data_IF_712162260129
#
_entry.id   IF_712162260129
#
_cell.length_a   1.000
_cell.length_b   1.000
_cell.length_c   1.000
_cell.angle_alpha   90.00
_cell.angle_beta   90.00
_cell.angle_gamma   90.00
#
_symmetry.space_group_name_H-M   'P 1'
#
loop_
_entity.id
_entity.type
_entity.pdbx_description
1 polymer ?
#
# COMPACT_ATOMS: atom_id res chain seq x y z
N UNK A 1 14.24 -18.87 -23.87
CA UNK A 1 14.43 -17.12 -23.44
C UNK A 1 14.88 -17.25 -22.18
N UNK A 2 15.66 -16.73 -22.22
CA UNK A 2 16.62 -15.85 -20.55
C UNK A 2 15.22 -15.07 -20.00
N UNK A 3 14.42 -15.65 -19.07
CA UNK A 3 13.81 -15.15 -18.17
C UNK A 3 14.62 -13.62 -16.98
N UNK A 4 15.00 -12.87 -17.57
CA UNK A 4 15.94 -11.97 -16.85
C UNK A 4 14.92 -11.62 -15.51
N UNK A 5 15.42 -11.58 -14.50
CA UNK A 5 15.04 -11.43 -13.00
C UNK A 5 14.08 -10.03 -12.70
N UNK A 6 13.17 -10.08 -11.64
CA UNK A 6 13.05 -8.04 -12.03
C UNK A 6 13.68 -8.08 -10.94
N UNK A 7 14.36 -6.84 -11.11
CA UNK A 7 15.12 -5.98 -10.90
C UNK A 7 14.18 -4.81 -9.81
N UNK A 8 14.40 -5.11 -8.21
CA UNK A 8 13.68 -4.82 -7.22
C UNK A 8 14.83 -3.30 -6.94
N UNK A 9 14.05 -1.97 -7.09
CA UNK A 9 14.58 -0.63 -6.10
C UNK A 9 14.01 -0.76 -4.77
N UNK A 10 15.03 -0.19 -3.72
CA UNK A 10 14.56 -0.43 -2.62
C UNK A 10 15.42 0.88 -1.95
N UNK A 11 14.24 1.85 -1.57
CA UNK A 11 15.38 2.85 -0.63
C UNK A 11 15.59 2.98 0.54
N UNK A 12 16.50 3.66 1.26
CA UNK A 12 16.63 3.54 2.78
C UNK A 12 15.93 4.10 3.60
N UNK A 13 15.36 5.06 3.20
CA UNK A 13 14.55 5.99 3.58
C UNK A 13 15.32 6.78 4.48
N UNK A 14 15.15 7.56 5.69
CA UNK A 14 15.85 8.12 6.62
C UNK A 14 16.85 7.71 7.04
N UNK A 15 18.04 7.42 6.94
CA UNK A 15 19.37 7.04 7.42
C UNK A 15 19.82 6.81 8.86
N UNK A 16 19.67 8.14 9.17
CA UNK A 16 19.21 7.90 10.78
C UNK A 16 18.45 7.22 11.77
N UNK A 17 17.31 6.69 11.12
CA UNK A 17 16.27 5.57 11.38
C UNK A 17 16.77 4.21 11.38
N UNK A 18 15.90 3.50 11.84
CA UNK A 18 15.79 1.75 11.40
C UNK A 18 16.24 1.58 10.16
N UNK A 19 15.38 2.67 8.68
CA UNK A 19 15.48 1.69 7.04
C UNK A 19 16.82 1.26 6.69
N UNK A 20 18.00 1.84 6.97
CA UNK A 20 19.76 1.01 6.53
C UNK A 20 19.17 -0.34 7.43
N UNK A 21 19.13 -0.94 8.72
CA UNK A 21 19.16 -1.69 9.46
C UNK A 21 17.96 -2.71 8.68
N UNK A 22 17.27 -2.39 8.95
CA UNK A 22 15.98 -3.55 8.96
C UNK A 22 16.02 -3.85 7.03
N UNK A 23 16.72 -2.60 6.13
CA UNK A 23 16.56 -3.31 4.85
C UNK A 23 18.02 -4.59 4.66
N UNK A 24 19.28 -4.34 5.32
CA UNK A 24 20.59 -4.76 5.33
C UNK A 24 19.89 -6.31 6.01
N UNK A 25 19.18 -6.48 7.06
CA UNK A 25 18.68 -7.69 7.78
C UNK A 25 17.43 -8.18 7.05
N UNK A 26 16.33 -7.65 5.95
CA UNK A 26 16.36 -8.27 5.49
C UNK A 26 16.77 -9.09 3.92
N UNK A 27 17.87 -8.49 3.60
CA UNK A 27 18.09 -8.69 1.86
C UNK A 27 19.32 -10.34 2.76
N UNK A 28 19.64 -9.96 4.35
CA UNK A 28 20.29 -11.22 4.66
C UNK A 28 19.66 -12.17 5.14
N UNK A 29 18.14 -12.43 5.20
CA UNK A 29 17.27 -13.14 6.08
C UNK A 29 16.95 -14.47 5.11
N UNK A 30 17.05 -14.39 4.11
CA UNK A 30 17.15 -15.57 3.51
C UNK A 30 15.91 -16.06 2.99
N UNK A 31 14.48 -15.38 3.48
CA UNK A 31 13.49 -14.80 3.55
C UNK A 31 12.55 -14.05 2.02
N UNK A 32 13.44 -13.13 1.95
CA UNK A 32 12.74 -12.51 0.24
C UNK A 32 13.45 -12.90 -1.03
N UNK A 33 12.62 -13.34 -2.01
CA UNK A 33 12.90 -14.20 -3.32
C UNK A 33 14.13 -14.31 -4.21
N UNK A 34 14.53 -15.52 -3.99
CA UNK A 34 15.84 -15.60 -4.89
C UNK A 34 15.63 -15.21 -6.72
N UNK A 35 14.03 -15.27 -6.98
CA UNK A 35 13.48 -14.92 -8.18
C UNK A 35 13.54 -13.94 -9.01
N UNK A 36 14.15 -12.99 -7.92
CA UNK A 36 14.16 -11.22 -8.06
C UNK A 36 15.46 -10.30 -7.72
N UNK A 37 16.39 -9.73 -8.05
CA UNK A 37 17.26 -8.99 -7.67
C UNK A 37 17.10 -7.64 -6.98
N UNK A 38 18.03 -7.34 -6.55
CA UNK A 38 17.95 -6.26 -5.30
C UNK A 38 19.01 -5.11 -5.68
N UNK A 39 18.48 -3.74 -5.37
CA UNK A 39 19.14 -2.82 -5.81
C UNK A 39 18.92 -1.58 -4.62
N UNK A 40 19.97 -0.80 -3.79
CA UNK A 40 19.84 -0.34 -2.95
C UNK A 40 19.71 0.72 -3.22
N UNK A 41 18.59 2.64 -3.43
CA UNK A 41 19.13 3.48 -3.48
C UNK A 41 19.23 4.39 -3.00
N UNK A 42 19.89 5.12 -2.91
CA UNK A 42 20.37 6.29 -2.00
C UNK A 42 21.68 6.42 -1.63
N UNK A 43 22.00 7.83 -1.33
CA UNK A 43 23.47 7.95 -0.83
C UNK A 43 23.26 7.72 1.24
N UNK A 44 23.94 6.95 1.54
CA UNK A 44 24.15 7.27 3.25
C UNK A 44 24.91 8.22 3.55
N UNK A 45 24.61 9.43 3.50
CA UNK A 45 25.36 10.38 4.30
C UNK A 45 25.59 10.15 5.62
N UNK A 46 27.42 10.42 6.21
CA UNK A 46 27.44 10.59 7.32
C UNK A 46 26.20 10.94 8.28
N UNK A 47 25.73 9.74 8.80
CA UNK A 47 24.81 10.22 10.09
C UNK A 47 24.91 9.26 11.02
N UNK A 48 25.01 9.73 12.03
CA UNK A 48 24.52 8.72 13.75
C UNK A 48 23.33 8.43 14.24
N UNK A 49 23.00 7.26 13.68
CA UNK A 49 21.49 6.60 14.40
C UNK A 49 20.91 7.26 15.65
N UNK A 50 19.91 7.29 15.45
CA UNK A 50 19.08 8.19 16.06
C UNK A 50 18.79 9.89 16.22
N UNK A 51 20.02 10.22 15.33
CA UNK A 51 20.10 11.87 15.16
C UNK A 51 19.65 12.34 13.62
N UNK A 52 18.60 12.37 13.38
CA UNK A 52 17.94 12.99 12.00
C UNK A 52 18.48 14.48 11.73
N UNK A 53 18.84 14.52 10.83
CA UNK A 53 19.20 15.82 10.26
C UNK A 53 18.45 16.55 8.68
N UNK A 54 18.87 17.98 8.45
CA UNK A 54 18.42 18.34 7.40
C UNK A 54 18.77 17.29 5.81
N UNK A 55 20.26 17.40 6.33
CA UNK A 55 21.22 16.37 5.67
C UNK A 55 20.42 14.90 5.01
N UNK A 56 20.30 14.28 6.43
CA UNK A 56 19.70 13.07 6.27
C UNK A 56 18.31 12.48 5.41
N UNK A 57 17.45 13.69 5.74
CA UNK A 57 15.87 14.18 5.18
C UNK A 57 16.29 14.57 3.53
N UNK A 58 17.34 15.22 3.00
CA UNK A 58 17.60 15.50 2.29
C UNK A 58 18.26 14.25 1.05
N UNK A 59 18.76 13.41 1.46
CA UNK A 59 19.19 12.47 1.17
C UNK A 59 18.11 11.15 0.50
N UNK A 60 17.00 11.13 1.98
CA UNK A 60 15.69 10.41 1.37
C UNK A 60 14.95 10.94 0.32
N UNK A 61 14.60 11.92 0.18
CA UNK A 61 14.24 12.82 -0.48
C UNK A 61 14.63 12.33 -2.46
N UNK A 62 16.32 12.64 -2.41
CA UNK A 62 16.88 12.44 -3.52
C UNK A 62 16.81 10.76 -3.85
N UNK A 63 16.79 9.91 -2.66
CA UNK A 63 16.81 8.29 -2.93
C UNK A 63 15.14 8.46 -3.99
N UNK A 64 14.40 8.83 -2.96
CA UNK A 64 12.76 8.36 -3.95
C UNK A 64 12.91 9.73 -5.02
N UNK A 65 13.31 10.49 -5.18
CA UNK A 65 12.91 11.41 -6.91
C UNK A 65 14.64 9.97 -8.02
N UNK A 66 15.30 9.13 -7.20
CA UNK A 66 15.93 8.65 -8.10
C UNK A 66 15.74 7.31 -8.66
N UNK A 67 14.47 6.87 -7.09
CA UNK A 67 13.64 5.67 -7.95
C UNK A 67 12.65 5.21 -8.87
N UNK A 68 11.79 6.90 -8.53
CA UNK A 68 10.69 6.68 -9.32
C UNK A 68 11.44 7.15 -11.17
N UNK A 69 12.02 8.17 -11.06
CA UNK A 69 12.98 8.23 -12.22
C UNK A 69 13.70 6.64 -12.99
N UNK A 70 13.80 6.16 -11.87
CA UNK A 70 14.16 4.73 -12.75
C UNK A 70 13.58 3.84 -13.16
N UNK A 71 12.46 3.96 -11.95
CA UNK A 71 11.12 3.19 -12.30
C UNK A 71 10.24 3.41 -13.41
N UNK A 72 10.39 5.17 -13.71
CA UNK A 72 9.75 5.42 -14.97
C UNK A 72 10.00 5.03 -16.37
N UNK A 73 11.18 5.34 -16.18
CA UNK A 73 12.25 4.49 -17.26
C UNK A 73 12.09 2.60 -17.37
N UNK A 74 11.70 1.99 -16.95
CA UNK A 74 11.54 0.89 -16.78
C UNK A 74 13.23 -0.22 -16.39
N UNK A 75 13.81 0.62 -16.10
CA UNK A 75 15.21 0.04 -15.08
C UNK A 75 14.66 -0.21 -14.30
N UNK A 76 13.91 -0.24 -13.44
CA UNK A 76 13.49 -0.89 -11.80
C UNK A 76 11.48 -1.48 -12.47
N UNK A 77 11.79 -2.73 -11.76
CA UNK A 77 10.14 -3.52 -12.13
C UNK A 77 9.05 -2.99 -10.93
N UNK A 78 9.76 -2.90 -9.56
CA UNK A 78 8.92 -1.97 -8.44
C UNK A 78 9.93 -1.29 -8.02
N UNK A 79 8.99 -0.54 -7.17
CA UNK A 79 10.04 0.12 -5.43
C UNK A 79 9.31 -0.26 -4.12
N UNK A 80 10.42 -0.63 -3.30
CA UNK A 80 10.37 -0.67 -1.96
C UNK A 80 10.75 0.78 -1.12
N UNK A 81 10.07 1.34 -0.42
CA UNK A 81 10.48 2.64 0.10
C UNK A 81 10.67 2.20 1.56
N UNK A 82 11.88 2.48 2.26
CA UNK A 82 12.02 2.44 3.52
C UNK A 82 11.56 4.18 4.14
N UNK A 83 11.29 4.25 5.55
CA UNK A 83 10.28 4.65 6.54
C UNK A 83 11.28 6.01 5.96
N UNK A 84 10.21 7.24 6.17
CA UNK A 84 10.98 8.76 6.76
C UNK A 84 10.27 9.24 7.53
N UNK A 85 10.90 10.05 8.14
CA UNK A 85 11.02 11.45 8.83
C UNK A 85 9.76 12.91 8.30
N UNK A 86 8.36 12.60 8.19
CA UNK A 86 7.83 13.84 7.43
C UNK A 86 8.14 15.10 8.14
N UNK A 87 8.55 15.01 9.31
CA UNK A 87 8.58 16.35 9.89
C UNK A 87 9.82 17.19 9.36
N UNK A 88 10.71 16.43 9.02
CA UNK A 88 12.04 16.68 8.67
C UNK A 88 12.41 16.68 7.11
N UNK A 89 11.54 15.61 6.07
CA UNK A 89 11.02 15.91 4.73
C UNK A 89 10.61 17.30 4.72
N UNK A 90 9.42 17.96 5.60
CA UNK A 90 9.18 19.42 4.78
C UNK A 90 10.10 20.40 5.24
N UNK A 91 11.22 20.34 6.06
CA UNK A 91 11.91 21.17 6.64
C UNK A 91 12.99 21.15 5.25
N UNK A 92 13.35 20.05 4.76
CA UNK A 92 14.53 19.83 3.59
C UNK A 92 13.47 19.90 2.48
N UNK A 93 11.74 20.49 2.33
CA UNK A 93 10.82 21.46 1.18
C UNK A 93 10.53 20.01 0.46
N UNK A 94 10.47 19.25 0.82
CA UNK A 94 9.42 17.93 0.48
C UNK A 94 8.30 18.64 0.55
N UNK A 95 7.04 18.31 -0.27
CA UNK A 95 5.58 19.21 -0.28
C UNK A 95 4.56 18.23 -0.21
N UNK A 96 4.82 17.04 -0.29
CA UNK A 96 3.38 16.35 -0.37
C UNK A 96 3.38 15.32 1.26
N UNK A 97 2.07 15.26 1.49
CA UNK A 97 1.63 14.53 2.94
C UNK A 97 1.89 13.32 3.14
N UNK A 98 2.53 12.45 2.26
CA UNK A 98 3.16 11.34 2.03
C UNK A 98 4.06 10.31 0.93
N UNK A 99 4.78 9.37 0.78
CA UNK A 99 5.43 8.87 -0.09
C UNK A 99 4.28 8.58 -1.14
N UNK A 100 3.10 8.18 -0.75
CA UNK A 100 1.79 8.06 -1.82
C UNK A 100 1.45 8.81 -2.81
N UNK A 101 1.24 10.22 -2.24
CA UNK A 101 1.35 11.21 -3.31
C UNK A 101 2.16 12.04 -3.96
N UNK A 102 3.34 11.37 -3.49
CA UNK A 102 4.81 11.87 -4.29
C UNK A 102 4.59 11.01 -5.24
N UNK A 103 4.95 9.78 -5.13
CA UNK A 103 4.65 8.56 -6.24
C UNK A 103 3.82 9.49 -7.16
N UNK A 104 2.40 9.37 -6.76
CA UNK A 104 1.57 9.65 -7.48
C UNK A 104 1.62 10.92 -8.74
N UNK A 105 2.23 12.02 -7.91
CA UNK A 105 2.72 12.97 -8.65
C UNK A 105 3.69 13.41 -10.11
N UNK A 106 4.67 12.43 -9.61
CA UNK A 106 5.45 12.35 -10.14
C UNK A 106 5.45 11.38 -11.10
N UNK A 107 4.38 10.35 -11.07
CA UNK A 107 4.13 9.48 -11.97
C UNK A 107 2.89 10.31 -12.85
N UNK A 108 2.70 11.65 -12.65
CA UNK A 108 1.35 11.66 -13.30
C UNK A 108 0.13 11.25 -13.12
N UNK A 109 -0.05 10.43 -12.36
CA UNK A 109 -1.13 9.45 -11.82
C UNK A 109 -2.41 10.22 -10.86
N UNK A 110 -3.49 10.92 -11.27
CA UNK A 110 -4.85 11.17 -10.53
C UNK A 110 -5.74 9.80 -9.60
N UNK A 111 -5.38 8.60 -10.53
CA UNK A 111 -6.30 7.98 -10.37
C UNK A 111 -4.95 6.81 -9.27
N UNK A 112 -5.30 6.99 -8.23
CA UNK A 112 -4.22 6.26 -7.12
C UNK A 112 -5.14 6.15 -5.89
N UNK A 113 -4.84 5.06 -5.22
CA UNK A 113 -5.40 4.60 -3.47
C UNK A 113 -4.26 4.19 -2.87
N UNK A 114 -4.59 4.40 -1.40
CA UNK A 114 -4.36 3.41 -0.36
C UNK A 114 -4.69 2.02 -0.28
N UNK A 115 -3.30 1.16 -0.05
CA UNK A 115 -4.37 -0.27 0.07
C UNK A 115 -2.91 -0.64 1.37
N UNK A 116 -3.67 -1.62 1.83
CA UNK A 116 -2.41 -2.10 2.99
C UNK A 116 -3.29 -3.98 3.48
N UNK A 117 -1.99 -4.17 3.19
CA UNK A 117 -2.21 -5.77 3.64
C UNK A 117 -1.17 -6.53 4.42
N UNK A 118 -1.32 -7.21 5.33
CA UNK A 118 -0.75 -8.13 6.24
C UNK A 118 -1.66 -9.03 7.10
N UNK A 119 -1.17 -10.01 7.80
CA UNK A 119 -1.80 -11.39 8.02
C UNK A 119 -2.42 -11.97 7.24
N UNK A 120 -3.82 -11.94 7.67
CA UNK A 120 -5.09 -12.47 6.76
C UNK A 120 -5.72 -11.77 5.93
N UNK A 121 -5.76 -10.15 6.16
CA UNK A 121 -6.46 -9.11 5.53
C UNK A 121 -5.66 -8.49 4.59
N UNK A 122 -6.36 -7.89 3.70
CA UNK A 122 -6.04 -6.69 2.43
C UNK A 122 -7.14 -5.45 2.93
N UNK A 123 -6.81 -4.47 2.74
CA UNK A 123 -7.77 -3.39 2.74
C UNK A 123 -7.86 -1.88 2.00
N UNK A 124 -8.35 -1.37 1.33
CA UNK A 124 -8.19 -0.09 0.39
C UNK A 124 -9.07 0.71 1.09
N UNK A 125 -8.78 2.15 1.11
CA UNK A 125 -9.43 3.43 1.48
C UNK A 125 -10.11 3.77 0.49
N UNK A 126 -11.58 4.68 0.62
CA UNK A 126 -11.75 5.16 -0.15
C UNK A 126 -11.31 6.55 0.11
N UNK A 127 -11.40 6.63 1.43
CA UNK A 127 -11.00 8.39 2.58
C UNK A 127 -9.61 7.73 3.42
N UNK A 128 -8.88 8.72 3.34
CA UNK A 128 -7.44 8.66 4.03
C UNK A 128 -7.19 9.17 5.38
N UNK A 129 -6.46 10.28 4.68
CA UNK A 129 -5.74 11.53 5.64
C UNK A 129 -6.80 12.45 5.71
N UNK A 130 -7.91 11.95 6.13
CA UNK A 130 -9.05 13.30 6.44
C UNK A 130 -9.79 13.36 7.78
N UNK A 131 -9.94 14.27 8.72
CA UNK A 131 -10.38 14.35 9.95
C UNK A 131 -12.25 13.49 9.56
N UNK A 132 -12.33 12.34 10.75
CA UNK A 132 -13.30 11.85 10.85
C UNK A 132 -14.61 12.21 10.45
N UNK A 133 -15.22 13.45 11.09
CA UNK A 133 -15.72 14.19 10.73
C UNK A 133 -16.51 14.73 9.22
N UNK A 134 -15.29 14.60 8.68
CA UNK A 134 -15.41 15.16 7.03
C UNK A 134 -15.64 14.28 6.26
N UNK A 135 -15.32 12.94 6.92
CA UNK A 135 -16.14 11.38 6.25
C UNK A 135 -16.96 11.30 5.08
N UNK A 136 -18.12 11.61 5.78
CA UNK A 136 -19.52 11.35 5.32
C UNK A 136 -19.58 12.22 4.33
N UNK A 137 -19.35 13.64 4.40
CA UNK A 137 -19.34 14.54 3.31
C UNK A 137 -18.54 14.64 2.03
N UNK A 138 -17.12 13.96 2.80
CA UNK A 138 -16.30 13.30 1.82
C UNK A 138 -16.89 12.52 0.35
N UNK A 139 -17.25 11.32 1.18
CA UNK A 139 -18.14 10.05 0.87
C UNK A 139 -18.40 10.28 -0.63
N UNK A 140 -18.52 9.73 -1.81
CA UNK A 140 -19.34 9.46 -3.15
C UNK A 140 -18.97 8.24 -3.77
N UNK A 141 -20.44 8.07 -4.48
CA UNK A 141 -20.61 6.59 -4.70
C UNK A 141 -19.03 6.64 -6.08
N UNK A 142 -19.03 8.08 -6.66
CA UNK A 142 -17.56 7.69 -7.66
C UNK A 142 -16.50 7.23 -7.43
N UNK A 143 -16.11 7.46 -5.74
CA UNK A 143 -14.83 7.60 -5.36
C UNK A 143 -15.04 6.21 -4.68
N UNK A 144 -16.29 5.12 -3.98
CA UNK A 144 -15.79 4.24 -3.61
C UNK A 144 -15.81 2.73 -4.57
N UNK A 145 -16.47 3.35 -6.47
CA UNK A 145 -16.16 2.22 -7.25
C UNK A 145 -14.88 2.75 -7.91
N UNK A 146 -14.15 3.87 -8.09
CA UNK A 146 -12.45 4.28 -7.95
C UNK A 146 -11.72 3.49 -7.42
N UNK A 147 -12.09 3.27 -6.15
CA UNK A 147 -11.16 2.56 -5.36
C UNK A 147 -11.39 1.35 -5.29
N UNK A 148 -12.99 0.65 -5.90
CA UNK A 148 -12.97 -0.70 -5.56
C UNK A 148 -12.53 -1.29 -7.35
N UNK A 149 -12.42 -0.35 -8.27
CA UNK A 149 -11.77 -0.97 -9.47
C UNK A 149 -10.18 -1.30 -9.06
N UNK A 150 -9.51 -0.26 -9.07
CA UNK A 150 -7.84 -0.45 -8.15
C UNK A 150 -7.92 -1.78 -7.34
N UNK A 151 -8.85 -1.89 -6.46
CA UNK A 151 -8.08 -2.81 -5.58
C UNK A 151 -8.44 -4.18 -6.15
N UNK A 152 -9.68 -4.31 -7.57
CA UNK A 152 -9.88 -5.64 -8.21
C UNK A 152 -8.45 -5.63 -8.63
N UNK A 153 -7.92 -4.89 -9.60
CA UNK A 153 -6.86 -4.86 -10.30
C UNK A 153 -5.64 -5.29 -9.38
N UNK A 154 -5.42 -4.66 -8.05
CA UNK A 154 -4.38 -5.32 -7.61
C UNK A 154 -4.49 -6.52 -6.87
N UNK A 155 -6.00 -7.18 -7.04
CA UNK A 155 -6.10 -8.56 -6.45
C UNK A 155 -5.68 -9.84 -7.77
N UNK A 156 -6.19 -8.86 -8.92
CA UNK A 156 -5.55 -9.73 -10.14
C UNK A 156 -4.19 -9.80 -10.49
N UNK A 157 -3.72 -8.52 -9.91
CA UNK A 157 -2.21 -8.77 -10.07
C UNK A 157 -1.39 -9.63 -9.00
N UNK A 158 -2.24 -9.93 -7.94
CA UNK A 158 -1.79 -11.19 -7.03
C UNK A 158 -2.00 -12.40 -7.27
N UNK A 159 -2.59 -12.54 -8.64
CA UNK A 159 -3.26 -13.83 -9.22
C UNK A 159 -4.57 -14.63 -8.70
N UNK A 160 -5.12 -13.94 -8.07
CA UNK A 160 -6.30 -14.17 -8.05
C UNK A 160 -7.07 -14.40 -9.06
N UNK A 161 -8.19 -15.42 -9.64
CA UNK A 161 -8.77 -15.58 -10.67
C UNK A 161 -10.41 -15.02 -10.54
N UNK A 162 -10.86 -15.12 -9.23
CA UNK A 162 -11.90 -14.91 -8.77
C UNK A 162 -11.97 -13.75 -7.46
N UNK A 163 -12.02 -12.69 -7.50
CA UNK A 163 -11.66 -11.39 -6.92
C UNK A 163 -13.57 -11.53 -5.76
N UNK A 164 -13.05 -11.26 -4.48
CA UNK A 164 -13.99 -11.29 -3.43
C UNK A 164 -13.77 -10.56 -2.45
N UNK A 165 -14.85 -9.02 -2.48
CA UNK A 165 -14.54 -7.85 -1.93
C UNK A 165 -15.65 -8.05 -0.95
N UNK A 166 -15.36 -7.55 0.00
CA UNK A 166 -16.62 -7.06 1.12
C UNK A 166 -16.56 -5.34 0.94
N UNK A 167 -17.71 -4.81 0.93
CA UNK A 167 -17.81 -3.46 0.89
C UNK A 167 -18.23 -3.22 2.30
N UNK A 168 -17.75 -2.07 3.05
CA UNK A 168 -17.54 -1.90 4.27
C UNK A 168 -18.85 -0.97 4.62
N UNK A 169 -19.66 -1.16 5.46
CA UNK A 169 -20.61 0.23 5.88
C UNK A 169 -19.80 1.11 6.68
N UNK A 170 -20.38 2.74 6.40
CA UNK A 170 -20.19 3.92 7.32
C UNK A 170 -20.26 3.73 8.60
N UNK A 171 -22.02 3.60 8.46
CA UNK A 171 -22.10 3.53 9.99
C UNK A 171 -22.17 2.39 10.69
N UNK A 172 -22.88 2.05 12.22
CA UNK A 172 -22.90 0.65 12.62
C UNK A 172 -24.13 0.08 12.18
N UNK A 173 -23.53 -1.20 11.94
CA UNK A 173 -24.83 -2.45 11.82
C UNK A 173 -24.91 -1.56 9.83
N UNK A 174 -24.35 -1.19 9.16
CA UNK A 174 -24.02 -0.99 7.87
C UNK A 174 -26.10 0.22 7.74
N UNK A 175 -25.96 0.88 9.02
CA UNK A 175 -27.06 2.20 8.63
C UNK A 175 -28.14 1.50 9.17
N UNK A 176 -28.36 0.14 9.72
CA UNK A 176 -29.98 -0.26 10.25
C UNK A 176 -31.10 0.42 9.15
N UNK A 177 -31.06 -0.51 8.24
CA UNK A 177 -32.04 0.41 7.17
C UNK A 177 -31.98 1.34 7.04
N UNK A 178 -31.33 2.69 7.43
CA UNK A 178 -31.48 4.08 7.05
C UNK A 178 -31.44 4.60 8.66
N UNK A 179 -32.09 3.62 9.70
CA UNK A 179 -32.10 4.46 11.12
C UNK A 179 -30.75 5.03 11.85
N UNK A 180 -29.72 4.80 11.62
CA UNK A 180 -27.95 4.82 12.05
C UNK A 180 -27.64 5.13 11.26
N UNK A 181 -27.95 6.34 9.77
CA UNK A 181 -27.23 7.27 8.72
C UNK A 181 -28.26 6.65 7.65
N UNK A 182 -27.69 7.37 6.33
CA UNK A 182 -28.54 7.17 4.89
C UNK A 182 -27.47 6.75 3.84
N UNK A 183 -25.96 7.06 4.65
CA UNK A 183 -24.98 6.61 3.82
C UNK A 183 -25.16 5.46 2.97
N UNK A 184 -25.11 4.31 3.57
CA UNK A 184 -25.32 2.57 2.96
C UNK A 184 -26.50 3.13 2.12
N UNK A 185 -27.49 3.20 2.08
CA UNK A 185 -28.22 3.59 1.05
C UNK A 185 -27.92 4.57 -0.15
N UNK A 186 -27.98 5.78 0.11
CA UNK A 186 -27.89 6.91 -1.17
C UNK A 186 -26.30 7.04 -1.83
N UNK A 187 -25.47 6.15 -1.10
CA UNK A 187 -23.85 6.23 -1.86
C UNK A 187 -23.58 5.15 -1.77
N UNK A 188 -23.49 3.92 -1.01
CA UNK A 188 -22.52 2.73 -0.87
C UNK A 188 -23.51 1.69 -1.74
N UNK A 189 -24.79 1.31 -1.12
CA UNK A 189 -25.28 0.11 -2.21
C UNK A 189 -25.20 0.43 -4.00
N UNK A 190 -25.65 1.70 -4.03
CA UNK A 190 -25.36 2.16 -5.88
C UNK A 190 -23.76 1.93 -5.84
N UNK A 191 -22.74 2.10 -5.37
CA UNK A 191 -21.85 1.98 -5.70
C UNK A 191 -20.91 0.14 -6.12
N UNK A 192 -21.55 -0.29 -5.02
CA UNK A 192 -21.89 -1.68 -4.87
C UNK A 192 -22.19 -2.17 -6.20
N UNK A 193 -23.45 -1.75 -6.46
CA UNK A 193 -24.51 -2.14 -7.92
C UNK A 193 -23.28 -1.74 -9.09
N UNK A 194 -22.96 -0.67 -9.19
CA UNK A 194 -21.86 -0.72 -9.97
C UNK A 194 -20.57 -1.10 -9.78
N UNK A 195 -19.95 -1.80 -9.20
CA UNK A 195 -19.14 -2.46 -9.32
C UNK A 195 -19.31 -4.03 -9.26
N UNK A 196 -20.06 -4.35 -9.08
CA UNK A 196 -20.64 -5.81 -9.30
C UNK A 196 -20.84 -5.87 -10.94
N UNK A 197 -21.70 -4.85 -11.61
CA UNK A 197 -21.67 -5.04 -13.22
C UNK A 197 -19.98 -4.77 -13.82
N UNK A 198 -19.08 -4.35 -12.92
CA UNK A 198 -17.98 -4.22 -13.80
C UNK A 198 -16.43 -5.40 -14.21
N UNK A 199 -17.23 -6.44 -13.46
CA UNK A 199 -16.51 -7.82 -13.58
C UNK A 199 -17.01 -8.67 -12.94
N UNK A 200 -17.64 -9.26 -14.05
CA UNK A 200 -18.57 -11.03 -13.78
C UNK A 200 -18.39 -11.88 -13.05
N UNK A 201 -16.77 -11.81 -13.20
CA UNK A 201 -15.98 -12.84 -12.43
C UNK A 201 -15.40 -12.55 -10.88
N UNK A 202 -15.81 -11.44 -10.33
CA UNK A 202 -15.36 -10.89 -9.50
C UNK A 202 -16.71 -10.87 -8.29
N UNK A 203 -16.77 -11.09 -6.41
CA UNK A 203 -17.89 -11.50 -5.88
C UNK A 203 -17.70 -10.45 -5.18
N UNK A 204 -18.51 -9.20 -5.47
CA UNK A 204 -18.60 -7.73 -4.43
C UNK A 204 -20.01 -7.69 -3.51
N UNK A 205 -19.50 -7.43 -2.62
CA UNK A 205 -21.21 -7.65 -1.75
C UNK A 205 -20.96 -6.58 -0.60
N UNK A 206 -21.77 -6.21 -0.32
CA UNK A 206 -21.80 -4.81 0.74
C UNK A 206 -23.16 -4.20 0.31
N UNK A 207 -23.57 -2.83 1.38
CA UNK A 207 -22.60 -2.45 2.55
C UNK A 207 -22.86 -3.68 3.60
N UNK A 208 -21.11 -4.11 4.42
CA UNK A 208 -21.14 -5.23 4.96
C UNK A 208 -20.98 -4.22 6.31
N UNK A 209 -21.49 -4.84 7.31
CA UNK A 209 -21.17 -4.73 8.98
C UNK A 209 -20.22 -4.31 9.49
N UNK A 210 -19.65 -2.78 9.63
CA UNK A 210 -18.42 -2.82 9.79
C UNK A 210 -17.11 -3.57 10.91
N UNK A 211 -18.62 -4.01 12.38
CA UNK A 211 -18.19 -4.61 13.19
C UNK A 211 -17.92 -5.85 13.15
N UNK A 212 -17.84 -6.76 11.95
CA UNK A 212 -18.25 -8.21 11.36
C UNK A 212 -17.61 -8.52 10.31
N UNK A 213 -17.34 -7.34 9.57
CA UNK A 213 -16.94 -7.65 8.25
C UNK A 213 -15.07 -8.16 8.11
N UNK A 214 -14.53 -7.49 9.31
CA UNK A 214 -13.17 -8.02 9.28
C UNK A 214 -12.72 -9.40 9.88
N UNK A 215 -13.63 -10.00 10.56
CA UNK A 215 -13.43 -11.18 11.15
C UNK A 215 -14.27 -11.76 9.94
N UNK A 216 -14.95 -11.99 9.33
CA UNK A 216 -15.13 -12.85 8.14
C UNK A 216 -13.91 -12.87 6.96
N UNK A 217 -13.42 -11.55 6.76
CA UNK A 217 -12.23 -11.58 6.02
C UNK A 217 -11.28 -12.44 6.28
N UNK A 218 -10.87 -12.08 7.86
CA UNK A 218 -9.61 -12.66 8.48
C UNK A 218 -9.89 -14.66 8.40
N UNK A 219 -11.21 -14.98 8.68
CA UNK A 219 -11.60 -16.44 7.93
C UNK A 219 -11.66 -16.72 6.79
N UNK A 220 -11.45 -15.80 5.88
CA UNK A 220 -11.17 -16.21 4.27
C UNK A 220 -12.56 -16.08 3.13
N UNK A 221 -13.45 -15.82 4.13
CA UNK A 221 -14.69 -15.00 3.24
C UNK A 221 -14.06 -14.25 2.14
N UNK A 222 -13.76 -13.46 2.50
CA UNK A 222 -13.33 -12.21 1.04
C UNK A 222 -11.47 -12.03 1.26
N UNK A 223 -11.12 -11.70 -0.04
CA UNK A 223 -9.69 -11.27 -0.66
C UNK A 223 -9.41 -10.40 0.22
N UNK A 224 -10.41 -8.75 0.34
CA UNK A 224 -10.39 -7.81 0.25
C UNK A 224 -11.35 -6.95 1.10
N UNK A 225 -11.25 -6.09 1.75
CA UNK A 225 -12.53 -5.05 2.52
C UNK A 225 -11.86 -3.82 1.92
N UNK A 226 -12.78 -3.03 1.40
CA UNK A 226 -12.91 -1.90 0.96
C UNK A 226 -13.55 -0.95 2.21
N UNK A 227 -12.35 -0.38 2.68
CA UNK A 227 -12.83 0.54 3.71
C UNK A 227 -13.50 2.02 3.47
N UNK A 228 -14.75 2.85 4.44
CA UNK A 228 -14.78 3.93 4.01
C UNK A 228 -13.85 4.88 4.41
N UNK A 229 -13.13 4.76 5.42
CA UNK A 229 -12.30 5.27 6.17
C UNK A 229 -11.02 4.82 6.90
N UNK A 230 -9.81 5.60 6.81
CA UNK A 230 -8.67 4.88 7.58
C UNK A 230 -8.27 4.03 8.79
N UNK A 231 -9.25 4.48 9.80
CA UNK A 231 -9.07 3.76 11.20
C UNK A 231 -9.69 1.95 10.83
N UNK A 232 -11.13 2.54 10.14
CA UNK A 232 -12.27 1.54 9.82
C UNK A 232 -11.18 0.24 9.22
N UNK A 233 -10.35 0.50 8.27
CA UNK A 233 -9.45 -0.62 7.81
C UNK A 233 -8.20 -0.75 8.54
N UNK A 234 -7.57 0.29 8.95
CA UNK A 234 -6.55 0.37 9.84
C UNK A 234 -6.39 -0.74 11.41
N UNK A 235 -7.06 0.10 11.62
CA UNK A 235 -7.18 -0.97 13.37
C UNK A 235 -7.37 -2.39 13.13
N UNK A 236 -8.32 -2.95 12.60
CA UNK A 236 -8.20 -4.59 12.55
C UNK A 236 -6.74 -5.29 12.19
N UNK A 237 -6.25 -4.39 11.21
CA UNK A 237 -5.34 -4.61 10.42
C UNK A 237 -4.37 -4.66 11.03
N UNK A 238 -3.66 -3.66 11.90
CA UNK A 238 -3.06 -3.27 12.94
C UNK A 238 -2.89 -4.46 13.97
N UNK A 239 -4.17 -4.98 14.02
CA UNK A 239 -4.40 -5.90 15.29
C UNK A 239 -3.71 -7.73 14.94
N UNK A 240 -4.33 -7.59 13.75
CA UNK A 240 -3.51 -8.54 12.99
C UNK A 240 -2.07 -8.81 12.87
N UNK A 241 -1.60 -7.72 12.23
CA UNK A 241 -0.51 -7.66 11.16
C UNK A 241 0.53 -6.49 11.84
N UNK A 242 0.68 -6.68 13.08
CA UNK A 242 1.53 -4.89 13.58
C UNK A 242 2.66 -5.38 13.06
N UNK A 243 3.02 -6.40 12.96
CA UNK A 243 4.82 -6.72 12.47
C UNK A 243 5.04 -6.62 11.30
N UNK A 244 4.00 -6.98 10.63
CA UNK A 244 4.28 -7.27 8.80
C UNK A 244 3.38 -7.08 7.96
N UNK A 245 2.70 -5.56 8.26
CA UNK A 245 1.44 -4.91 7.69
C UNK A 245 2.68 -4.37 6.42
N UNK A 246 1.78 -4.40 5.01
CA UNK A 246 2.72 -3.60 4.02
C UNK A 246 1.79 -2.71 3.51
N UNK A 247 2.40 -1.35 3.22
CA UNK A 247 1.54 -0.41 2.67
C UNK A 247 1.70 -0.33 1.07
N UNK A 248 0.80 -0.26 0.57
CA UNK A 248 1.27 -0.37 -1.02
C UNK A 248 0.28 0.29 -1.74
N UNK A 249 0.61 1.52 -3.13
CA UNK A 249 -0.13 2.44 -3.39
C UNK A 249 -0.75 1.48 -5.09
N UNK A 250 -2.20 1.22 -5.26
CA UNK A 250 -2.74 1.00 -6.15
C UNK A 250 -2.43 2.09 -7.09
N UNK A 251 -2.82 1.99 -8.13
CA UNK A 251 -3.06 2.60 -9.90
C UNK A 251 -1.82 3.30 -10.08
N UNK A 252 -0.44 3.18 -9.32
CA UNK A 252 0.77 3.20 -10.01
C UNK A 252 1.05 2.16 -11.24
N UNK A 253 1.99 2.53 -12.36
CA UNK A 253 2.46 1.93 -13.74
C UNK A 253 3.10 0.66 -13.44
N UNK A 254 3.83 1.03 -11.91
CA UNK A 254 4.95 -0.08 -11.45
C UNK A 254 4.27 -0.12 -9.57
N UNK A 255 5.05 -1.79 -9.17
CA UNK A 255 4.91 -1.85 -7.81
C UNK A 255 5.20 -1.21 -6.81
N UNK A 256 4.89 -0.07 -5.97
CA UNK A 256 5.23 0.98 -5.08
C UNK A 256 4.94 0.13 -3.56
N UNK A 257 5.78 -0.77 -2.92
CA UNK A 257 5.51 -1.57 -1.28
C UNK A 257 5.94 -0.50 -0.62
N UNK A 258 5.90 -0.55 0.96
CA UNK A 258 6.86 -0.46 2.48
C UNK A 258 6.06 -0.55 2.98
N UNK A 259 6.92 -1.08 4.51
CA UNK A 259 6.70 -1.25 5.69
C UNK A 259 5.67 -0.41 6.06
N UNK A 260 4.83 -0.52 6.85
CA UNK A 260 3.92 0.15 7.50
C UNK A 260 4.18 0.45 9.22
N UNK A 261 5.44 1.42 9.25
CA UNK A 261 6.00 1.62 10.38
C UNK A 261 7.13 3.04 9.98
N UNK A 262 7.16 3.51 10.88
CA UNK A 262 8.06 4.86 10.51
C UNK A 262 9.68 4.90 11.52
N UNK A 263 10.29 5.69 11.35
CA UNK A 263 11.76 5.51 11.47
C UNK A 263 12.14 5.59 12.68
N UNK A 264 11.28 4.98 13.83
CA UNK A 264 11.85 4.63 14.90
C UNK A 264 13.19 5.01 14.87
N UNK A 265 13.74 6.13 15.62
CA UNK A 265 15.05 6.82 15.85
C UNK A 265 15.64 6.09 17.17
N UNK A 266 14.26 6.18 18.01
CA UNK A 266 15.06 5.70 19.45
C UNK A 266 15.37 4.61 19.87
N UNK A 267 15.51 3.26 18.60
CA UNK A 267 15.84 1.98 18.50
C UNK A 267 16.52 1.88 17.34
N UNK A 268 17.16 2.88 16.13
CA UNK A 268 18.16 2.68 15.68
C UNK A 268 19.15 2.69 15.71
N UNK A 269 20.23 1.42 15.22
CA UNK A 269 21.55 1.26 15.86
C UNK A 269 21.90 0.43 16.86
N UNK A 270 20.30 0.29 17.64
CA UNK A 270 20.65 -0.73 18.48
C UNK A 270 20.68 -1.95 18.32
N UNK A 271 20.55 -2.59 16.64
CA UNK A 271 20.21 -4.18 16.47
C UNK A 271 19.21 -4.51 16.98
N UNK A 272 18.38 -4.06 17.26
CA UNK A 272 16.74 -4.73 17.82
C UNK A 272 15.66 -4.53 16.66
N UNK A 273 16.04 -3.45 15.87
CA UNK A 273 14.78 -3.66 14.86
C UNK A 273 14.14 -4.78 14.19
N UNK A 274 13.19 -4.48 13.95
CA UNK A 274 12.34 -6.20 13.57
C UNK A 274 12.35 -5.67 11.96
N UNK A 275 12.63 -6.89 10.53
CA UNK A 275 12.82 -6.98 9.66
C UNK A 275 11.26 -7.25 8.84
N UNK A 276 10.51 -7.89 9.42
CA UNK A 276 9.45 -8.59 8.95
C UNK A 276 8.45 -7.77 8.21
N UNK A 277 8.31 -6.36 8.47
CA UNK A 277 7.44 -5.54 7.67
C UNK A 277 8.26 -5.28 6.16
N UNK A 278 9.57 -4.99 6.13
CA UNK A 278 10.30 -4.86 4.86
C UNK A 278 10.54 -6.05 4.15
N UNK A 279 10.44 -7.60 5.02
CA UNK A 279 10.51 -8.68 4.09
C UNK A 279 9.15 -8.89 3.53
N UNK A 280 8.32 -8.50 4.46
CA UNK A 280 7.02 -8.63 3.61
C UNK A 280 6.68 -7.32 2.37
N UNK A 281 6.95 -6.56 2.73
CA UNK A 281 6.94 -5.42 1.44
C UNK A 281 7.63 -5.68 0.30
N UNK A 282 8.93 -6.60 0.44
CA UNK A 282 10.02 -7.15 -0.48
C UNK A 282 9.10 -8.15 -1.42
N UNK A 283 8.44 -9.06 -0.50
CA UNK A 283 7.69 -10.22 -0.96
C UNK A 283 6.58 -9.90 -2.18
N UNK A 284 6.33 -9.18 -1.42
CA UNK A 284 4.49 -8.36 -2.35
C UNK A 284 4.94 -7.70 -3.18
N UNK A 285 5.95 -6.80 -3.36
CA UNK A 285 6.69 -6.01 -4.71
C UNK A 285 7.41 -7.21 -5.81
N UNK A 286 8.01 -7.94 -5.37
CA UNK A 286 8.14 -9.25 -6.15
C UNK A 286 7.16 -9.68 -6.62
N UNK A 287 6.20 -10.44 -5.68
CA UNK A 287 4.74 -11.05 -6.58
C UNK A 287 4.24 -9.98 -7.28
N UNK A 288 3.76 -9.02 -7.19
CA UNK A 288 3.13 -7.78 -8.40
C UNK A 288 4.05 -7.84 -9.41
N UNK A 289 5.33 -7.93 -9.40
CA UNK A 289 6.13 -7.26 -10.23
C UNK A 289 6.26 -9.23 -11.81
N UNK A 290 6.37 -10.27 -11.11
CA UNK A 290 5.65 -11.29 -12.07
C UNK A 290 5.10 -11.36 -12.42
N UNK A 291 3.60 -11.31 -11.90
CA UNK A 291 2.09 -11.54 -12.56
C UNK A 291 2.35 -10.41 -13.92
N UNK A 292 3.09 -9.52 -14.10
CA UNK A 292 3.00 -8.33 -14.99
C UNK A 292 3.41 -8.62 -15.79
N UNK A 293 4.42 -9.46 -16.32
CA UNK A 293 4.31 -10.41 -17.30
C UNK A 293 3.81 -11.69 -17.85
N UNK A 294 2.76 -12.15 -16.94
CA UNK A 294 1.51 -12.63 -18.01
C UNK A 294 0.84 -12.24 -17.85
N UNK A 295 0.26 -11.14 -17.78
CA UNK A 295 -0.74 -10.32 -18.48
C UNK A 295 -0.45 -9.60 -19.76
N UNK A 296 0.80 -9.38 -19.79
CA UNK A 296 1.65 -8.75 -21.29
C UNK A 296 1.17 -9.68 -22.66
N UNK A 297 1.60 -10.95 -22.26
CA UNK A 297 1.64 -12.00 -23.12
C UNK A 297 0.19 -12.26 -23.55
N UNK A 298 -0.70 -12.40 -22.57
CA UNK A 298 -2.43 -12.68 -23.42
C UNK A 298 -2.80 -11.29 -23.53
N UNK A 299 -1.93 -10.43 -23.77
CA UNK A 299 -2.61 -8.84 -24.47
C UNK A 299 -2.07 -8.60 -25.88
N UNK A 300 -0.83 -9.45 -26.54
CA UNK A 300 -0.26 -9.70 -27.37
C UNK A 300 -0.21 -11.03 -28.41
N UNK A 301 -1.40 -11.49 -27.88
CA UNK A 301 -1.72 -12.90 -28.41
C UNK A 301 -3.05 -12.78 -29.18
N UNK A 302 -3.95 -11.72 -29.11
CA UNK A 302 -5.40 -11.14 -29.95
C UNK A 302 -5.10 -10.37 -31.18
#
# INVERSE_FOLDING_TARGET
MSTTKPLIGITLGDCAGIGPEIVDLALKSGRVPDSAEYVTIGRQPDCKPGAPTIETARAAAAALEEAVTRARRSELHAIVTGPIHKARMYEAGFKFPGQTEFFAERCGVKNFAMCLTGGKLTVALVTAHIPLSEVPRALKQSEIVRVGLLLLDFLKRRGLQSQRIAVAGLNPHAGESGKLGREEIDIIEPAVAELQKSDARSKISGPASPDTVFHRAAEGEFDAVLCMYHDQGLIPLKLQAFHNGVNTTLGLQFPRTSPDHGTAFEIAGKGIARPDSMIAAINLAVELSDNKKSSAKHAKGR
#
